data_IF_897640862039
#
_entry.id   IF_897640862039
#
_cell.length_a   1.000
_cell.length_b   1.000
_cell.length_c   1.000
_cell.angle_alpha   90.00
_cell.angle_beta   90.00
_cell.angle_gamma   90.00
#
_symmetry.space_group_name_H-M   'P 1'
#
loop_
_entity.id
_entity.type
_entity.pdbx_description
1 polymer ?
#
# COMPACT_ATOMS: atom_id res chain seq x y z
N UNK A 1 -14.92 -71.62 -29.43
CA UNK A 1 -16.09 -72.10 -30.19
C UNK A 1 -17.22 -70.57 -30.10
N UNK A 2 -18.15 -70.75 -31.01
CA UNK A 2 -19.15 -69.97 -31.56
C UNK A 2 -19.16 -68.67 -31.49
N UNK A 3 -19.25 -68.13 -32.71
CA UNK A 3 -19.65 -66.53 -33.06
C UNK A 3 -20.84 -66.31 -32.75
N UNK A 4 -21.57 -65.49 -32.75
CA UNK A 4 -22.98 -64.62 -32.94
C UNK A 4 -23.26 -63.72 -33.25
N UNK A 5 -22.83 -62.89 -34.39
CA UNK A 5 -23.58 -61.35 -35.42
C UNK A 5 -24.72 -61.20 -34.52
N UNK A 6 -25.01 -59.84 -35.15
CA UNK A 6 -26.48 -59.39 -35.46
C UNK A 6 -26.91 -58.11 -34.43
N UNK A 7 -27.16 -56.92 -35.09
CA UNK A 7 -27.88 -55.93 -36.41
C UNK A 7 -27.51 -54.96 -36.19
N UNK A 8 -27.27 -53.78 -36.73
CA UNK A 8 -27.43 -53.18 -37.72
C UNK A 8 -28.97 -52.00 -37.20
N UNK A 9 -28.92 -51.06 -36.56
CA UNK A 9 -30.16 -50.06 -36.55
C UNK A 9 -29.54 -48.75 -36.76
N UNK A 10 -29.76 -48.23 -38.06
CA UNK A 10 -29.94 -46.67 -38.55
C UNK A 10 -30.55 -45.99 -37.56
N UNK A 11 -30.55 -44.82 -36.91
CA UNK A 11 -31.78 -43.89 -37.54
C UNK A 11 -30.74 -42.11 -36.61
N UNK A 12 -30.87 -41.35 -37.61
CA UNK A 12 -31.60 -40.17 -37.66
C UNK A 12 -30.54 -39.41 -36.59
N UNK A 13 -29.61 -38.17 -37.14
CA UNK A 13 -29.11 -36.95 -37.09
C UNK A 13 -30.25 -36.04 -36.76
N UNK A 14 -30.08 -35.67 -35.28
CA UNK A 14 -31.06 -34.45 -35.02
C UNK A 14 -29.82 -33.29 -33.92
N UNK A 15 -29.72 -32.44 -35.22
CA UNK A 15 -28.43 -31.29 -35.27
C UNK A 15 -29.11 -30.50 -34.39
N UNK A 16 -28.31 -30.46 -33.00
CA UNK A 16 -28.84 -29.36 -32.01
C UNK A 16 -28.03 -27.78 -32.35
N UNK A 17 -28.64 -26.90 -32.72
CA UNK A 17 -28.22 -25.65 -32.69
C UNK A 17 -26.54 -25.49 -31.61
N UNK A 18 -25.63 -25.15 -31.65
CA UNK A 18 -24.84 -24.91 -30.93
C UNK A 18 -25.66 -23.31 -30.32
N UNK A 19 -25.93 -23.09 -29.22
CA UNK A 19 -25.93 -21.94 -28.39
C UNK A 19 -24.62 -20.86 -28.23
N UNK A 20 -23.97 -20.58 -28.97
CA UNK A 20 -22.67 -19.66 -28.72
C UNK A 20 -23.35 -18.77 -27.47
N UNK A 21 -23.23 -18.85 -26.20
CA UNK A 21 -22.96 -18.16 -25.41
C UNK A 21 -22.58 -17.31 -25.96
N UNK A 22 -22.49 -15.78 -26.13
CA UNK A 22 -22.10 -14.33 -25.79
C UNK A 22 -22.45 -14.00 -24.60
N UNK A 23 -21.30 -14.43 -23.65
CA UNK A 23 -20.65 -13.68 -22.86
C UNK A 23 -21.00 -12.41 -22.61
N UNK A 24 -22.23 -11.40 -23.05
CA UNK A 24 -22.20 -9.77 -22.76
C UNK A 24 -22.03 -9.40 -21.58
N UNK A 25 -20.37 -9.07 -21.73
CA UNK A 25 -20.12 -8.15 -20.41
C UNK A 25 -21.60 -7.04 -20.12
N UNK A 26 -22.64 -7.17 -19.47
CA UNK A 26 -23.96 -6.57 -18.82
C UNK A 26 -23.18 -5.22 -18.62
N UNK A 27 -23.05 -4.53 -19.76
CA UNK A 27 -23.20 -2.87 -18.91
C UNK A 27 -24.12 -2.94 -18.18
N UNK A 28 -23.75 -2.16 -16.87
CA UNK A 28 -24.98 -2.21 -16.23
C UNK A 28 -26.03 -0.61 -16.60
N UNK A 29 -26.97 -1.20 -16.36
CA UNK A 29 -28.14 -0.04 -16.43
C UNK A 29 -27.46 1.02 -16.00
N UNK A 30 -27.90 2.07 -16.86
CA UNK A 30 -27.60 3.87 -16.08
C UNK A 30 -28.72 3.53 -14.83
N UNK A 31 -27.52 3.98 -14.17
CA UNK A 31 -28.13 4.18 -12.18
C UNK A 31 -28.02 2.98 -11.63
N UNK A 32 -27.54 1.81 -11.58
CA UNK A 32 -27.34 0.89 -11.15
C UNK A 32 -25.80 0.88 -10.34
N UNK A 33 -26.28 0.99 -8.67
CA UNK A 33 -25.23 1.11 -7.57
C UNK A 33 -24.51 0.02 -7.08
N UNK A 34 -23.08 -0.16 -6.31
CA UNK A 34 -22.98 -1.14 -6.05
C UNK A 34 -23.73 -1.66 -4.66
N UNK A 35 -24.11 -2.73 -4.07
CA UNK A 35 -24.75 -3.15 -2.73
C UNK A 35 -23.62 -2.72 -1.18
N UNK A 36 -22.08 -2.77 -1.77
CA UNK A 36 -21.11 -3.01 -0.70
C UNK A 36 -19.93 -2.91 -1.83
N UNK A 37 -19.10 -2.38 -1.49
CA UNK A 37 -17.81 -1.44 -1.84
C UNK A 37 -16.93 -1.95 -0.55
N UNK A 38 -15.76 -2.73 -1.20
CA UNK A 38 -14.71 -3.90 -0.41
C UNK A 38 -13.30 -2.97 -0.61
N UNK A 39 -12.99 -2.38 0.29
CA UNK A 39 -11.83 -1.74 0.28
C UNK A 39 -10.61 -2.46 1.69
N UNK A 40 -9.61 -2.69 0.50
CA UNK A 40 -8.79 -3.18 1.29
C UNK A 40 -7.02 -2.63 1.85
N UNK A 41 -6.91 -3.00 3.24
CA UNK A 41 -5.20 -2.33 3.67
C UNK A 41 -4.46 -3.26 3.43
N UNK A 42 -3.26 -2.62 3.29
CA UNK A 42 -2.01 -3.48 3.16
C UNK A 42 -1.32 -4.14 4.65
N UNK A 43 -2.46 -4.04 5.37
CA UNK A 43 -1.88 -3.75 7.08
C UNK A 43 -2.85 -3.98 7.54
N UNK A 44 -2.79 -4.66 9.07
CA UNK A 44 -3.68 -4.78 10.13
C UNK A 44 -2.91 -4.48 11.50
N UNK A 45 -3.55 -3.92 12.15
CA UNK A 45 -3.28 -3.52 13.81
C UNK A 45 -2.40 -4.61 14.38
N UNK A 46 -1.87 -4.58 15.51
CA UNK A 46 -1.27 -5.73 16.44
C UNK A 46 -1.92 -6.52 16.48
N UNK A 47 -1.49 -7.50 16.27
CA UNK A 47 -2.20 -9.34 16.85
C UNK A 47 -3.49 -9.03 16.12
N UNK A 48 -2.98 -8.95 14.80
CA UNK A 48 -4.24 -8.90 13.59
C UNK A 48 -5.78 -8.07 13.77
N UNK A 49 -5.35 -7.09 14.35
CA UNK A 49 -6.70 -6.02 14.63
C UNK A 49 -7.20 -5.80 13.36
N UNK A 50 -8.84 -5.96 13.04
CA UNK A 50 -8.95 -5.29 12.03
C UNK A 50 -9.32 -3.49 11.90
N UNK A 51 -7.97 -3.16 12.18
CA UNK A 51 -7.60 -1.48 11.90
C UNK A 51 -6.37 -1.11 11.30
N UNK A 52 -6.66 0.24 10.70
CA UNK A 52 -5.35 0.60 9.79
C UNK A 52 -4.54 0.98 11.08
N UNK A 53 -3.19 1.53 10.19
CA UNK A 53 -1.98 2.16 11.51
C UNK A 53 -2.38 3.19 11.05
N UNK A 54 -1.39 3.85 10.33
CA UNK A 54 -1.58 5.39 10.36
C UNK A 54 -1.81 6.11 8.88
N UNK A 55 -1.95 7.49 8.87
CA UNK A 55 -2.32 8.56 7.49
C UNK A 55 -3.17 8.99 7.21
N UNK A 56 -4.03 9.40 6.48
CA UNK A 56 -5.35 9.79 6.18
C UNK A 56 -6.08 8.86 5.99
N UNK A 57 -6.01 8.02 5.23
CA UNK A 57 -6.29 6.84 4.28
C UNK A 57 -7.14 6.03 5.77
N UNK A 58 -6.11 6.00 6.90
CA UNK A 58 -6.51 5.58 8.29
C UNK A 58 -7.84 6.61 9.42
N UNK A 59 -7.22 7.53 8.74
CA UNK A 59 -8.21 9.00 9.30
C UNK A 59 -9.88 8.45 8.51
N UNK A 60 -9.51 8.41 7.51
CA UNK A 60 -11.00 7.64 6.82
C UNK A 60 -11.63 6.72 7.25
N UNK A 61 -11.31 5.68 8.23
CA UNK A 61 -11.89 4.97 8.91
C UNK A 61 -12.38 5.17 10.24
N UNK A 62 -11.54 5.46 10.97
CA UNK A 62 -11.55 6.29 11.99
C UNK A 62 -12.36 7.29 12.44
N UNK A 63 -12.79 7.97 11.47
CA UNK A 63 -14.03 8.95 11.07
C UNK A 63 -14.94 8.76 10.61
N UNK A 64 -15.07 7.26 9.99
CA UNK A 64 -16.34 6.80 9.27
C UNK A 64 -16.68 7.70 8.35
N UNK A 65 -16.08 7.87 7.53
CA UNK A 65 -16.16 8.77 6.30
C UNK A 65 -16.49 8.63 5.48
N UNK A 66 -16.87 7.16 4.91
CA UNK A 66 -17.16 6.65 4.10
C UNK A 66 -18.39 6.21 4.29
N UNK A 67 -18.74 5.55 4.97
CA UNK A 67 -19.80 5.07 6.13
C UNK A 67 -20.92 6.27 6.08
N UNK A 68 -20.44 7.25 6.16
CA UNK A 68 -21.47 8.68 6.13
C UNK A 68 -20.98 9.15 4.89
N UNK A 69 -20.87 8.92 3.88
CA UNK A 69 -20.85 9.23 2.68
C UNK A 69 -22.23 8.54 1.79
N UNK A 70 -21.95 7.29 2.23
CA UNK A 70 -22.49 6.19 1.23
C UNK A 70 -24.23 5.50 2.65
N UNK A 71 -24.47 6.28 3.16
CA UNK A 71 -25.45 5.92 4.12
C UNK A 71 -26.57 6.05 3.54
N UNK A 72 -27.14 7.23 2.80
CA UNK A 72 -28.37 7.73 1.96
C UNK A 72 -28.34 6.62 0.84
N UNK A 73 -27.22 6.20 0.31
CA UNK A 73 -27.13 5.11 -0.96
C UNK A 73 -27.62 3.56 -0.39
N UNK A 74 -27.66 3.69 0.93
CA UNK A 74 -27.82 1.89 1.46
C UNK A 74 -26.69 1.40 1.05
N UNK A 75 -25.47 1.72 0.74
CA UNK A 75 -23.91 0.89 0.07
C UNK A 75 -23.16 0.93 1.52
N UNK A 76 -23.03 -0.62 1.75
CA UNK A 76 -22.14 -0.62 2.89
C UNK A 76 -20.49 -1.10 2.03
N UNK A 77 -19.70 -0.17 3.62
CA UNK A 77 -18.41 0.19 3.04
C UNK A 77 -17.60 -1.30 3.85
N UNK A 78 -17.41 -2.16 3.20
CA UNK A 78 -16.41 -3.16 3.62
C UNK A 78 -15.20 -2.90 4.03
N UNK A 79 -14.68 -3.20 5.37
CA UNK A 79 -12.98 -2.78 5.30
C UNK A 79 -12.17 -4.24 5.64
N UNK A 80 -11.31 -4.70 4.36
CA UNK A 80 -10.57 -5.85 4.52
C UNK A 80 -9.03 -5.43 5.27
N UNK A 81 -8.62 -6.08 6.32
CA UNK A 81 -7.36 -6.02 6.46
C UNK A 81 -6.19 -7.24 6.31
N UNK A 82 -5.37 -7.22 5.96
CA UNK A 82 -4.33 -7.97 5.41
C UNK A 82 -3.31 -8.08 6.46
N UNK A 83 -2.93 -8.89 7.00
CA UNK A 83 -1.27 -9.29 7.98
C UNK A 83 -0.61 -9.68 7.32
N UNK A 84 -0.89 -10.69 5.76
CA UNK A 84 0.09 -10.77 4.88
C UNK A 84 0.59 -9.94 4.19
N UNK A 85 0.37 -8.53 4.54
CA UNK A 85 0.50 -7.13 3.50
C UNK A 85 -0.05 -7.08 2.21
N UNK A 86 1.10 -6.37 1.37
CA UNK A 86 0.61 -6.23 -0.19
C UNK A 86 0.52 -7.50 -0.51
N UNK A 87 1.30 -8.57 -0.58
CA UNK A 87 1.21 -9.66 -1.70
C UNK A 87 -0.12 -10.77 -1.25
N UNK A 88 -0.61 -10.50 0.35
CA UNK A 88 -1.86 -10.99 0.05
C UNK A 88 -2.72 -9.96 -0.47
N UNK A 89 -2.96 -9.04 -0.32
CA UNK A 89 -4.04 -7.91 -1.15
C UNK A 89 -4.18 -8.19 -2.45
N UNK A 90 -2.79 -8.59 -3.36
CA UNK A 90 -2.80 -8.65 -4.60
C UNK A 90 -3.03 -10.12 -4.86
N UNK A 91 -3.44 -11.17 -3.76
CA UNK A 91 -4.16 -12.29 -4.28
C UNK A 91 -5.87 -12.27 -3.91
N UNK A 92 -6.03 -10.97 -3.09
CA UNK A 92 -7.59 -10.81 -2.46
C UNK A 92 -8.45 -10.49 -4.04
N UNK A 93 -7.17 -9.19 -4.59
CA UNK A 93 -7.88 -8.91 -5.76
C UNK A 93 -7.50 -9.51 -6.57
N UNK A 94 -6.82 -10.26 -6.97
CA UNK A 94 -6.63 -11.66 -7.70
C UNK A 94 -8.08 -12.15 -7.96
N UNK A 95 -8.65 -12.47 -6.79
CA UNK A 95 -9.87 -13.20 -6.56
C UNK A 95 -11.06 -12.56 -6.71
N UNK A 96 -11.17 -11.40 -7.25
CA UNK A 96 -12.60 -10.57 -7.38
C UNK A 96 -12.59 -10.20 -5.90
N UNK A 97 -12.16 -9.94 -5.00
CA UNK A 97 -12.16 -9.99 -3.44
C UNK A 97 -12.61 -8.46 -2.63
N UNK A 98 -11.52 -7.60 -3.60
CA UNK A 98 -11.75 -6.43 -3.58
C UNK A 98 -11.80 -5.16 -4.57
N UNK A 99 -12.08 -3.97 -4.55
CA UNK A 99 -12.72 -3.34 -5.35
C UNK A 99 -11.71 -1.29 -4.92
N UNK A 100 -11.16 -1.68 -4.09
CA UNK A 100 -10.16 -0.60 -3.77
C UNK A 100 -9.24 -1.16 -2.69
N UNK A 101 -7.56 -0.71 -2.76
CA UNK A 101 -7.03 0.07 -2.16
C UNK A 101 -6.48 1.12 -1.10
N UNK A 102 -6.20 1.04 0.12
CA UNK A 102 -5.98 2.30 0.17
C UNK A 102 -4.88 1.95 1.20
N UNK A 103 -3.67 2.82 0.79
CA UNK A 103 -2.01 2.68 1.00
C UNK A 103 -1.38 1.38 0.82
N UNK A 104 -1.61 1.09 -0.37
CA UNK A 104 -0.86 -0.14 -0.52
C UNK A 104 0.65 0.41 -1.25
N UNK A 105 1.80 -0.23 -0.73
CA UNK A 105 3.32 0.26 -1.44
C UNK A 105 3.43 -0.14 -2.57
N UNK A 106 4.67 0.40 -2.77
CA UNK A 106 5.55 0.25 -4.27
C UNK A 106 5.79 -1.07 -4.60
N UNK A 107 6.56 -1.89 -4.14
CA UNK A 107 6.87 -3.24 -4.10
C UNK A 107 5.72 -4.05 -4.57
N UNK A 108 4.15 -3.67 -3.50
CA UNK A 108 3.34 -5.12 -4.19
C UNK A 108 2.56 -4.29 -4.74
N UNK A 109 2.38 -3.21 -5.54
CA UNK A 109 1.39 -2.82 -6.06
C UNK A 109 2.40 -3.03 -7.66
N UNK A 110 3.46 -2.72 -8.00
CA UNK A 110 4.95 -2.77 -9.20
C UNK A 110 4.09 -5.02 -9.14
N UNK A 111 4.67 -5.43 -8.63
CA UNK A 111 4.11 -7.20 -8.90
C UNK A 111 3.17 -7.37 -8.93
N UNK A 112 1.77 -6.66 -8.68
CA UNK A 112 0.46 -6.50 -8.98
C UNK A 112 0.49 -6.31 -10.45
N UNK A 113 0.90 -5.25 -10.78
CA UNK A 113 0.84 -4.88 -11.99
C UNK A 113 1.18 -5.63 -13.07
N UNK A 114 2.85 -6.34 -13.17
CA UNK A 114 3.65 -7.19 -13.47
C UNK A 114 2.71 -8.69 -13.99
N UNK A 115 2.04 -8.61 -12.94
CA UNK A 115 1.57 -10.50 -12.98
C UNK A 115 0.42 -10.34 -13.89
N UNK A 116 -0.23 -8.73 -14.13
CA UNK A 116 -1.59 -8.82 -14.96
C UNK A 116 -2.61 -8.00 -14.29
N UNK A 117 -2.56 -8.02 -12.97
CA UNK A 117 -3.53 -7.03 -12.17
C UNK A 117 -3.94 -5.79 -12.20
N UNK A 118 -5.58 -5.62 -12.72
CA UNK A 118 -5.49 -4.34 -14.12
C UNK A 118 -6.48 -3.40 -12.82
N UNK A 119 -5.71 -2.49 -12.20
CA UNK A 119 -5.96 -1.44 -11.00
C UNK A 119 -5.81 0.06 -12.24
N UNK A 120 -6.27 1.04 -11.90
CA UNK A 120 -5.90 2.41 -11.53
C UNK A 120 -5.46 2.91 -10.42
N UNK A 121 -4.49 3.82 -10.68
CA UNK A 121 -4.05 4.57 -9.22
C UNK A 121 -4.22 6.09 -9.34
N UNK A 122 -5.32 6.30 -8.18
CA UNK A 122 -5.83 7.03 -8.00
C UNK A 122 -5.21 8.69 -7.62
N UNK A 123 -4.44 8.67 -6.21
CA UNK A 123 -3.95 9.77 -5.79
C UNK A 123 -3.16 9.00 -4.54
N UNK A 124 -1.99 9.36 -4.53
CA UNK A 124 -0.79 9.10 -3.28
C UNK A 124 -1.55 9.21 -1.92
N UNK A 125 -1.43 8.32 -1.13
CA UNK A 125 -1.62 7.74 -0.09
C UNK A 125 -1.02 8.72 1.17
N UNK A 126 0.16 9.33 1.07
CA UNK A 126 0.66 9.89 1.55
C UNK A 126 2.21 10.04 1.22
N UNK A 127 3.42 10.70 2.10
CA UNK A 127 4.42 10.58 1.05
C UNK A 127 5.64 10.94 2.61
N UNK A 128 6.69 10.57 2.37
CA UNK A 128 8.13 11.21 3.03
C UNK A 128 7.95 9.62 4.47
N UNK A 129 9.10 10.39 5.43
CA UNK A 129 9.14 9.74 6.44
C UNK A 129 10.28 8.98 6.80
N UNK A 130 11.11 9.16 7.67
CA UNK A 130 12.31 8.64 8.27
C UNK A 130 12.50 7.12 8.37
N UNK A 131 13.37 6.56 8.12
CA UNK A 131 14.09 5.36 8.09
C UNK A 131 15.33 4.88 9.00
N UNK A 132 14.73 4.40 10.40
CA UNK A 132 15.58 4.04 10.90
C UNK A 132 16.12 2.47 10.97
N UNK A 133 17.69 1.95 11.30
CA UNK A 133 17.99 0.58 11.12
C UNK A 133 18.28 0.22 12.96
N UNK A 134 17.50 -0.42 13.90
CA UNK A 134 17.69 -0.71 14.71
C UNK A 134 18.04 -1.98 14.99
N UNK A 135 18.68 -1.97 16.05
CA UNK A 135 19.12 -3.43 16.60
C UNK A 135 18.88 -3.74 18.27
N UNK A 136 19.10 -4.96 18.26
CA UNK A 136 19.12 -5.17 19.95
C UNK A 136 19.45 -4.13 20.68
N UNK A 137 19.35 -3.88 22.09
CA UNK A 137 19.94 -2.92 22.69
C UNK A 137 21.35 -3.99 23.35
N UNK A 138 21.26 -4.79 23.35
CA UNK A 138 23.02 -5.48 23.91
C UNK A 138 23.78 -5.87 22.60
N UNK A 139 23.24 -5.60 21.21
CA UNK A 139 24.09 -5.64 20.01
C UNK A 139 25.34 -4.80 20.39
N UNK A 140 26.27 -5.01 19.85
CA UNK A 140 28.20 -4.61 19.65
C UNK A 140 28.43 -3.44 18.45
N UNK A 141 27.17 -3.77 17.91
CA UNK A 141 27.11 -3.18 16.42
C UNK A 141 27.47 -1.81 16.23
N UNK A 142 28.22 -0.93 15.98
CA UNK A 142 28.67 0.47 15.69
C UNK A 142 27.99 0.97 14.44
N UNK A 143 28.31 0.26 13.67
CA UNK A 143 27.49 0.99 12.03
C UNK A 143 27.11 0.10 11.25
N UNK A 144 26.35 -0.38 10.34
CA UNK A 144 25.76 -0.59 9.39
C UNK A 144 26.53 -1.79 8.89
N UNK A 145 27.44 -1.70 8.56
CA UNK A 145 28.53 -2.27 8.03
C UNK A 145 28.97 -4.15 8.88
N UNK A 146 29.29 -3.85 10.56
CA UNK A 146 29.21 -4.67 11.17
C UNK A 146 28.04 -5.88 11.23
N UNK A 147 26.88 -5.33 11.10
CA UNK A 147 26.05 -6.65 10.43
C UNK A 147 25.65 -7.13 8.71
N UNK A 148 27.40 -7.38 8.41
CA UNK A 148 27.38 -8.05 7.12
C UNK A 148 27.64 -9.26 7.57
N UNK A 149 26.94 -10.47 7.16
CA UNK A 149 26.79 -12.05 6.87
C UNK A 149 25.67 -12.21 8.00
N UNK A 150 24.79 -10.92 9.20
CA UNK A 150 23.86 -11.07 9.59
C UNK A 150 22.70 -11.29 9.14
N UNK A 151 21.82 -11.50 10.66
CA UNK A 151 20.28 -11.72 10.01
C UNK A 151 19.58 -10.22 10.18
N UNK A 152 19.10 -9.86 9.51
CA UNK A 152 18.27 -8.99 9.22
C UNK A 152 16.32 -9.51 8.88
N UNK A 153 15.79 -8.76 9.22
CA UNK A 153 14.57 -9.03 9.18
C UNK A 153 13.82 -7.95 8.54
N UNK A 154 12.87 -7.99 7.61
CA UNK A 154 11.55 -7.55 6.92
C UNK A 154 10.55 -8.23 5.93
N UNK A 155 9.42 -8.26 6.07
CA UNK A 155 8.43 -8.26 5.45
C UNK A 155 8.87 -8.30 3.99
N UNK A 156 9.34 -9.50 3.69
CA UNK A 156 9.41 -10.05 2.05
C UNK A 156 8.40 -9.65 1.20
N UNK A 157 8.26 -8.81 0.32
CA UNK A 157 7.37 -8.69 -1.16
C UNK A 157 6.91 -7.22 -0.86
N UNK A 158 6.69 -6.29 0.62
CA UNK A 158 6.41 -5.52 0.77
C UNK A 158 7.51 -3.92 0.36
N UNK A 159 6.92 -2.41 0.81
CA UNK A 159 7.43 -1.61 0.37
C UNK A 159 8.45 -1.27 1.27
N UNK A 160 8.61 -2.21 2.47
CA UNK A 160 9.63 -2.02 3.60
C UNK A 160 10.80 -3.07 2.99
N UNK A 161 11.14 -4.30 2.29
CA UNK A 161 11.58 -4.65 1.31
C UNK A 161 12.71 -3.81 0.56
N UNK A 162 12.02 -2.76 -0.38
CA UNK A 162 12.78 -1.73 -1.05
C UNK A 162 13.09 -0.51 -0.29
N UNK A 163 12.35 -0.58 1.00
CA UNK A 163 13.08 0.58 1.80
C UNK A 163 14.43 0.19 2.35
N UNK A 164 14.28 -1.39 3.17
CA UNK A 164 15.66 -1.72 3.70
C UNK A 164 16.51 -1.88 2.55
N UNK A 165 16.28 -2.08 1.15
CA UNK A 165 17.52 -2.06 0.12
C UNK A 165 18.28 -1.00 -0.21
N UNK A 166 16.95 -0.14 -0.37
CA UNK A 166 17.43 1.23 -0.33
C UNK A 166 18.69 1.90 0.82
N UNK A 167 18.21 1.70 2.08
CA UNK A 167 18.64 1.96 3.29
C UNK A 167 20.38 1.56 3.01
N UNK A 168 20.01 -0.21 2.91
CA UNK A 168 21.64 -0.60 3.28
C UNK A 168 22.48 0.23 1.62
N UNK A 169 21.54 0.38 0.51
CA UNK A 169 22.84 0.88 -0.41
C UNK A 169 23.56 2.20 -0.13
N UNK A 170 22.49 2.94 0.81
CA UNK A 170 23.07 4.30 1.26
C UNK A 170 24.67 4.00 1.95
N UNK A 171 24.56 2.49 2.78
CA UNK A 171 25.56 2.63 3.75
C UNK A 171 26.43 1.18 2.66
N UNK A 172 26.78 1.41 1.57
CA UNK A 172 27.30 0.81 0.56
C UNK A 172 26.97 -1.21 0.21
N UNK A 173 26.25 -1.27 0.54
CA UNK A 173 25.50 -1.97 0.28
C UNK A 173 24.61 -2.44 -0.64
N UNK A 174 24.90 -3.11 -2.22
CA UNK A 174 24.57 -2.38 -3.60
C UNK A 174 23.46 -4.24 -3.93
N UNK A 175 24.17 -5.03 -3.14
CA UNK A 175 23.38 -6.96 -2.98
C UNK A 175 23.48 -7.29 -1.65
N UNK A 176 21.56 -7.08 -1.20
CA UNK A 176 21.77 -7.08 0.26
C UNK A 176 21.42 -8.42 0.14
N UNK A 177 20.77 -9.25 -0.15
CA UNK A 177 20.68 -10.61 -0.21
C UNK A 177 22.13 -11.42 0.02
N UNK A 178 23.34 -10.87 -0.66
CA UNK A 178 24.38 -11.25 -0.53
C UNK A 178 25.05 -11.23 0.73
N UNK A 179 25.41 -10.02 0.86
CA UNK A 179 25.51 -9.30 2.51
C UNK A 179 25.27 -9.62 3.10
N UNK A 180 23.70 -9.77 3.56
CA UNK A 180 23.01 -10.03 4.79
C UNK A 180 21.81 -11.35 4.23
N UNK A 181 21.83 -11.89 5.77
CA UNK A 181 20.67 -13.08 5.90
C UNK A 181 19.62 -12.68 6.04
N UNK A 182 18.45 -12.10 4.71
CA UNK A 182 17.32 -11.12 4.90
C UNK A 182 16.25 -12.19 5.36
N UNK A 183 15.73 -12.30 6.07
CA UNK A 183 14.25 -12.92 6.64
C UNK A 183 13.50 -12.40 6.36
N UNK A 184 12.07 -13.24 6.20
CA UNK A 184 10.76 -12.57 6.15
C UNK A 184 9.73 -12.49 7.37
N UNK A 185 9.27 -11.61 7.88
CA UNK A 185 8.67 -11.38 9.55
C UNK A 185 7.60 -10.32 9.38
N UNK A 186 6.64 -10.78 9.83
CA UNK A 186 5.46 -9.75 10.34
C UNK A 186 5.72 -8.79 11.07
N UNK A 187 5.22 -7.47 11.53
CA UNK A 187 5.92 -6.69 12.58
C UNK A 187 6.15 -7.31 13.55
N UNK A 188 5.04 -7.94 14.05
CA UNK A 188 5.29 -7.99 15.41
C UNK A 188 5.96 -9.17 15.82
N UNK A 189 6.23 -9.98 15.35
CA UNK A 189 7.00 -11.57 14.80
C UNK A 189 8.61 -10.80 14.90
N UNK A 190 8.76 -9.34 14.46
CA UNK A 190 10.39 -9.36 14.27
C UNK A 190 10.78 -7.86 15.04
N UNK A 191 9.88 -7.58 15.81
CA UNK A 191 10.04 -6.68 17.28
C UNK A 191 10.07 -7.45 18.20
N UNK A 192 9.25 -9.13 18.40
CA UNK A 192 9.95 -10.28 19.20
C UNK A 192 11.61 -10.47 19.13
N UNK A 193 11.77 -10.78 18.01
CA UNK A 193 12.90 -11.57 17.68
C UNK A 193 13.95 -10.21 17.93
N UNK A 194 13.76 -8.61 17.40
CA UNK A 194 14.50 -7.92 18.17
C UNK A 194 14.75 -7.92 19.56
N UNK A 195 13.53 -7.93 20.43
CA UNK A 195 13.71 -8.45 21.73
C UNK A 195 14.80 -9.21 22.06
N UNK A 196 14.46 -10.33 21.50
CA UNK A 196 15.46 -11.94 21.88
C UNK A 196 16.60 -11.55 21.50
N UNK A 197 16.98 -10.84 20.26
CA UNK A 197 18.12 -10.62 19.46
C UNK A 197 18.68 -12.25 18.85
N UNK A 198 17.30 -12.64 18.40
CA UNK A 198 17.41 -13.68 16.81
C UNK A 198 17.55 -13.33 15.65
N UNK A 199 17.69 -11.57 15.59
CA UNK A 199 17.71 -10.63 14.69
C UNK A 199 18.89 -9.86 14.87
N UNK A 200 19.56 -9.67 13.99
CA UNK A 200 20.70 -8.77 14.75
C UNK A 200 20.26 -7.00 14.19
N UNK A 201 19.07 -6.81 13.24
CA UNK A 201 18.53 -5.76 12.80
C UNK A 201 17.79 -5.32 12.00
N UNK A 202 16.42 -4.71 12.02
CA UNK A 202 15.17 -4.67 11.33
C UNK A 202 15.38 -3.06 10.86
N UNK A 203 14.53 -2.54 10.48
CA UNK A 203 13.69 -1.17 9.49
C UNK A 203 12.23 -1.13 10.38
N UNK A 204 12.14 -0.32 11.33
CA UNK A 204 11.45 0.05 12.51
C UNK A 204 11.63 1.35 13.15
N UNK A 205 10.06 1.70 13.79
CA UNK A 205 9.83 3.04 14.38
C UNK A 205 10.59 2.47 15.58
N UNK A 206 11.77 3.53 15.95
CA UNK A 206 12.59 3.26 17.58
C UNK A 206 11.74 3.63 18.92
N UNK A 207 10.42 4.43 18.97
CA UNK A 207 10.63 5.74 20.21
C UNK A 207 9.70 4.27 21.44
N UNK A 208 9.22 3.89 20.67
CA UNK A 208 8.69 3.01 21.79
C UNK A 208 9.65 1.66 22.11
N UNK A 209 10.04 1.19 21.23
CA UNK A 209 11.43 -0.01 21.74
C UNK A 209 12.55 0.98 22.17
N UNK A 210 13.23 2.15 22.04
CA UNK A 210 14.29 2.34 22.63
C UNK A 210 13.38 2.88 24.40
N UNK A 211 12.84 3.72 24.43
CA UNK A 211 12.14 3.47 25.28
C UNK A 211 11.67 2.43 26.56
N UNK A 212 11.78 1.47 25.76
CA UNK A 212 11.67 0.17 26.42
C UNK A 212 12.96 -0.74 27.16
N UNK A 213 13.76 -0.05 26.63
CA UNK A 213 15.50 -0.56 26.31
C UNK A 213 15.36 -1.83 25.51
N UNK A 214 14.67 -1.98 24.80
CA UNK A 214 14.61 -3.27 23.76
C UNK A 214 15.34 -3.14 22.36
N UNK A 215 15.49 -2.11 22.16
CA UNK A 215 16.43 -2.00 20.76
C UNK A 215 17.15 -0.51 20.71
N UNK A 216 18.25 -0.48 20.10
CA UNK A 216 19.01 1.23 19.96
C UNK A 216 18.75 1.12 18.25
N UNK A 217 19.02 2.36 18.35
CA UNK A 217 19.37 2.60 16.82
C UNK A 217 20.63 2.48 16.35
N UNK A 218 20.37 1.82 15.62
CA UNK A 218 22.09 1.87 14.45
C UNK A 218 22.71 2.79 14.12
N UNK A 219 21.46 3.25 12.93
CA UNK A 219 21.96 4.34 11.74
C UNK A 219 20.31 4.61 11.51
N UNK A 220 20.14 6.31 10.99
CA UNK A 220 19.12 6.53 10.35
C UNK A 220 19.38 7.31 9.17
N UNK A 221 18.21 7.47 8.21
CA UNK A 221 18.22 8.50 7.11
C UNK A 221 17.14 9.07 7.32
N UNK A 222 17.24 10.65 7.02
CA UNK A 222 16.14 11.59 7.17
C UNK A 222 16.51 12.27 6.14
N UNK A 223 15.09 12.97 5.29
CA UNK A 223 15.33 14.25 4.03
C UNK A 223 15.44 13.65 2.94
N UNK A 224 15.53 12.16 3.00
CA UNK A 224 15.71 11.79 1.62
C UNK A 224 14.16 11.45 0.91
N UNK A 225 13.41 11.98 -0.32
CA UNK A 225 12.56 11.79 -0.94
C UNK A 225 12.41 10.47 -1.66
N UNK A 226 13.83 9.47 -1.67
CA UNK A 226 13.45 8.51 -1.85
C UNK A 226 13.27 7.57 -1.54
N UNK A 227 14.35 7.72 -0.11
CA UNK A 227 14.11 6.24 1.00
C UNK A 227 12.95 5.26 1.25
N UNK A 228 11.59 6.18 1.17
CA UNK A 228 10.27 5.57 1.08
C UNK A 228 9.29 6.17 0.04
N UNK A 229 8.86 4.88 -0.96
CA UNK A 229 8.43 5.49 -1.79
C UNK A 229 6.68 6.41 -1.44
N UNK A 230 6.09 7.60 -1.68
CA UNK A 230 4.38 7.65 -2.04
C UNK A 230 4.03 5.95 -1.82
N UNK A 231 2.78 6.79 -0.67
CA UNK A 231 1.44 4.90 -0.57
C UNK A 231 1.21 5.29 -1.70
N UNK A 232 -0.33 4.23 -2.33
CA UNK A 232 -1.41 4.37 -3.25
C UNK A 232 -2.53 3.97 -2.79
N UNK A 233 -2.99 4.76 -3.70
CA UNK A 233 -4.85 4.38 -3.48
C UNK A 233 -5.01 4.30 -4.81
N UNK A 234 -5.38 2.74 -5.23
CA UNK A 234 -6.22 2.67 -6.04
C UNK A 234 -7.50 1.62 -6.47
N UNK A 235 -7.98 1.91 -7.57
CA UNK A 235 -9.48 0.91 -7.98
C UNK A 235 -9.19 0.03 -8.54
N UNK A 236 -9.93 -1.22 -8.69
CA UNK A 236 -10.18 -1.99 -9.66
C UNK A 236 -10.48 -0.97 -11.10
N UNK A 237 -10.04 -1.49 -12.67
CA UNK A 237 -10.27 -0.90 -13.65
C UNK A 237 -11.94 -1.50 -13.93
N UNK A 238 -12.65 -2.79 -13.26
CA UNK A 238 -13.50 -3.09 -13.82
C UNK A 238 -15.04 -2.47 -12.88
N UNK A 239 -14.49 -2.07 -11.55
CA UNK A 239 -14.93 -1.26 -10.40
C UNK A 239 -15.57 -0.05 -11.18
N UNK A 240 -14.25 0.25 -11.81
CA UNK A 240 -13.77 1.92 -12.05
C UNK A 240 -14.84 2.43 -13.31
N UNK A 241 -14.89 1.37 -14.16
CA UNK A 241 -15.56 1.51 -15.63
C UNK A 241 -16.75 1.13 -15.18
N UNK A 242 -17.55 0.59 -14.29
CA UNK A 242 -18.82 0.13 -14.01
C UNK A 242 -19.60 1.33 -12.95
N UNK A 243 -18.75 2.09 -12.08
CA UNK A 243 -18.89 2.79 -11.37
C UNK A 243 -18.13 4.24 -11.04
N UNK A 244 -17.85 4.98 -12.07
CA UNK A 244 -17.17 5.83 -11.94
C UNK A 244 -17.46 7.29 -11.17
N UNK A 245 -18.90 7.28 -11.03
CA UNK A 245 -19.24 8.63 -9.86
C UNK A 245 -19.30 7.80 -8.55
N UNK A 246 -19.27 6.69 -8.37
CA UNK A 246 -18.89 6.10 -6.76
C UNK A 246 -17.12 6.47 -6.57
N UNK A 247 -16.39 6.47 -7.64
CA UNK A 247 -15.26 6.54 -7.66
C UNK A 247 -14.82 8.14 -7.44
N UNK A 248 -15.39 8.90 -7.65
CA UNK A 248 -15.61 10.22 -7.88
C UNK A 248 -15.88 10.70 -6.05
N UNK A 249 -16.70 10.36 -5.35
CA UNK A 249 -17.15 10.13 -4.87
C UNK A 249 -16.47 10.08 -3.50
N UNK A 250 -15.72 8.69 -3.68
CA UNK A 250 -14.79 8.43 -3.00
C UNK A 250 -13.54 8.99 -2.60
N UNK A 251 -13.22 9.58 -3.89
CA UNK A 251 -11.63 10.72 -3.93
C UNK A 251 -12.11 11.94 -3.51
N UNK A 252 -13.33 12.49 -3.32
CA UNK A 252 -13.64 13.88 -2.85
C UNK A 252 -13.75 13.84 -1.55
N UNK A 253 -14.26 12.76 -1.16
CA UNK A 253 -14.22 12.07 0.63
C UNK A 253 -12.66 11.95 1.27
N UNK A 254 -11.98 11.38 0.28
CA UNK A 254 -10.42 10.69 0.87
C UNK A 254 -9.64 12.19 0.70
N UNK A 255 -9.88 13.40 -0.21
CA UNK A 255 -9.23 14.40 -0.18
C UNK A 255 -9.65 15.26 0.71
N UNK A 256 -10.99 15.39 1.11
CA UNK A 256 -11.48 15.59 2.27
C UNK A 256 -10.83 15.78 3.69
N UNK A 257 -10.50 14.61 3.91
CA UNK A 257 -9.85 13.67 5.12
C UNK A 257 -8.28 13.86 5.10
N UNK A 258 -7.21 13.86 3.66
CA UNK A 258 -6.57 14.29 3.62
C UNK A 258 -6.59 15.97 4.40
N UNK A 259 -7.45 16.58 3.78
CA UNK A 259 -7.24 18.22 3.97
C UNK A 259 -7.31 18.43 5.49
N UNK A 260 -8.17 17.98 6.19
CA UNK A 260 -8.64 17.38 7.72
C UNK A 260 -6.77 17.37 8.57
N UNK A 261 -6.67 16.13 8.21
CA UNK A 261 -5.49 15.87 8.53
C UNK A 261 -3.96 16.64 8.09
N UNK A 262 -4.53 17.42 7.72
CA UNK A 262 -3.04 18.50 7.63
C UNK A 262 -3.61 19.40 8.45
N UNK A 263 -4.52 19.68 9.41
CA UNK A 263 -4.96 20.89 9.98
C UNK A 263 -4.21 20.27 11.64
N UNK A 264 -3.41 21.31 11.95
CA UNK A 264 -2.70 21.44 13.37
C UNK A 264 -3.34 21.08 13.97
N UNK A 265 -4.44 21.61 14.43
CA UNK A 265 -5.55 21.85 15.49
C UNK A 265 -6.43 20.07 15.72
N UNK A 266 -5.64 19.07 14.89
CA UNK A 266 -6.10 17.83 14.32
C UNK A 266 -4.97 16.93 14.69
N UNK A 267 -4.08 17.41 15.00
CA UNK A 267 -2.90 16.52 15.12
C UNK A 267 -2.67 15.42 16.41
N UNK A 268 -2.75 16.05 17.09
CA UNK A 268 -2.83 15.30 18.76
C UNK A 268 -4.32 14.27 18.54
N UNK A 269 -5.42 14.69 17.82
CA UNK A 269 -6.59 13.71 17.45
C UNK A 269 -5.79 12.58 16.84
N UNK A 270 -5.60 12.51 15.76
CA UNK A 270 -5.23 11.59 14.73
C UNK A 270 -3.57 10.61 15.56
N UNK A 271 -2.88 11.52 16.21
CA UNK A 271 -1.98 10.39 17.23
C UNK A 271 -2.80 9.38 18.08
N UNK A 272 -3.94 10.27 18.96
CA UNK A 272 -4.79 8.68 19.78
C UNK A 272 -5.30 8.27 19.11
N UNK A 273 -6.06 8.31 17.70
CA UNK A 273 -6.65 7.46 16.72
C UNK A 273 -6.15 6.15 16.23
N UNK A 274 -4.89 6.27 15.70
CA UNK A 274 -3.60 5.45 15.15
C UNK A 274 -3.06 4.90 16.78
N UNK A 275 -3.60 4.92 17.79
CA UNK A 275 -2.79 4.31 18.87
C UNK A 275 -3.63 2.99 18.85
N UNK A 276 -5.13 3.19 18.42
CA UNK A 276 -6.26 1.83 18.81
C UNK A 276 -5.67 0.88 17.75
N UNK A 277 -5.06 1.04 16.74
CA UNK A 277 -4.38 -0.17 16.19
C UNK A 277 -3.58 -1.02 17.25
N UNK A 278 -2.50 -0.23 17.66
CA UNK A 278 -2.02 -1.26 18.97
C UNK A 278 -1.06 -1.75 18.18
N UNK A 279 -0.03 -0.95 16.81
CA UNK A 279 0.96 -1.17 16.47
C UNK A 279 1.91 -0.12 16.89
N UNK A 280 1.59 1.27 17.04
CA UNK A 280 2.51 2.06 17.63
C UNK A 280 1.97 3.10 18.97
N UNK A 281 2.95 2.96 19.58
CA UNK A 281 2.39 3.82 20.87
C UNK A 281 1.73 5.10 20.43
N UNK A 282 1.65 5.81 21.33
CA UNK A 282 1.48 7.48 21.38
C UNK A 282 2.51 8.33 20.99
N UNK A 283 3.64 7.50 21.82
CA UNK A 283 4.88 8.40 21.75
C UNK A 283 5.84 7.99 20.33
N UNK A 284 5.16 6.67 19.86
CA UNK A 284 5.79 6.39 18.57
C UNK A 284 5.20 7.80 17.55
N UNK A 285 3.69 7.92 17.64
CA UNK A 285 3.50 8.86 16.31
C UNK A 285 3.65 10.36 16.49
N UNK A 286 3.75 10.42 17.51
CA UNK A 286 3.86 11.95 18.22
C UNK A 286 5.32 12.39 17.71
N UNK A 287 6.82 11.36 18.13
CA UNK A 287 7.97 11.70 17.94
C UNK A 287 7.86 11.27 15.88
N UNK A 288 7.55 10.83 15.45
CA UNK A 288 7.63 10.69 14.41
C UNK A 288 6.87 11.72 13.48
N UNK A 289 5.66 11.99 14.31
CA UNK A 289 4.83 13.08 13.17
C UNK A 289 5.08 14.19 13.54
N UNK A 290 5.47 14.59 14.39
CA UNK A 290 6.14 15.92 15.23
C UNK A 290 7.30 16.87 14.45
N UNK A 291 8.17 15.72 13.68
CA UNK A 291 9.44 16.10 13.09
C UNK A 291 9.16 16.60 11.86
N UNK A 292 7.41 16.42 11.26
CA UNK A 292 6.88 17.13 10.19
C UNK A 292 6.28 18.43 10.69
N UNK A 293 7.06 19.49 9.88
CA UNK A 293 6.75 21.05 10.32
C UNK A 293 5.32 21.31 9.45
N UNK A 294 5.45 20.70 8.55
CA UNK A 294 4.01 20.72 7.46
C UNK A 294 3.13 19.49 7.14
N UNK A 295 2.39 19.59 7.82
CA UNK A 295 1.71 17.88 7.36
C UNK A 295 0.96 17.78 6.39
N UNK A 296 1.29 19.01 5.72
CA UNK A 296 0.67 19.07 4.07
C UNK A 296 1.96 18.11 3.39
N UNK A 297 3.49 17.92 3.85
CA UNK A 297 4.13 16.91 3.31
C UNK A 297 3.92 15.93 3.35
N UNK A 298 3.38 15.38 4.32
CA UNK A 298 2.98 14.33 4.87
C UNK A 298 1.53 13.00 4.28
N UNK A 299 0.42 14.32 4.39
CA UNK A 299 -0.74 13.60 3.99
C UNK A 299 -0.82 14.43 2.45
N UNK A 300 -0.05 14.55 1.86
CA UNK A 300 -0.08 14.64 0.19
C UNK A 300 -0.70 13.71 -0.68
N UNK A 301 -1.56 14.05 -1.49
CA UNK A 301 -2.47 13.26 -1.96
C UNK A 301 -1.87 13.73 -3.46
N UNK A 302 -1.19 14.25 -3.96
CA UNK A 302 -0.71 14.65 -5.30
C UNK A 302 0.24 13.15 -6.31
N UNK A 303 -0.24 13.19 -7.00
CA UNK A 303 0.21 12.49 -8.21
C UNK A 303 1.30 13.57 -9.54
N UNK A 304 2.20 14.08 -8.45
CA UNK A 304 3.32 15.01 -9.10
C UNK A 304 4.23 14.34 -10.27
N UNK A 305 5.03 15.00 -10.54
CA UNK A 305 6.25 14.65 -11.11
C UNK A 305 7.05 13.76 -10.02
N UNK A 306 7.55 14.27 -8.74
CA UNK A 306 8.13 13.48 -7.60
C UNK A 306 7.17 11.87 -7.78
N UNK A 307 6.11 11.77 -7.61
CA UNK A 307 5.35 10.37 -7.67
C UNK A 307 5.46 9.57 -8.74
N UNK A 308 5.25 10.16 -9.97
CA UNK A 308 5.76 9.41 -11.31
C UNK A 308 7.16 9.03 -11.07
N UNK A 309 8.17 9.46 -10.62
CA UNK A 309 9.87 9.40 -10.73
C UNK A 309 9.77 8.45 -9.41
N UNK A 310 9.39 8.63 -8.71
CA UNK A 310 9.51 7.16 -7.55
C UNK A 310 8.92 5.76 -7.62
N UNK A 311 7.76 5.72 -8.16
CA UNK A 311 7.38 4.78 -9.27
C UNK A 311 8.43 3.97 -10.27
N UNK A 312 8.22 4.72 -10.90
CA UNK A 312 9.52 4.53 -11.90
C UNK A 312 10.91 3.87 -11.53
N UNK A 313 11.66 4.94 -10.54
CA UNK A 313 12.42 4.70 -10.20
C UNK A 313 12.84 3.12 -9.13
N UNK A 314 10.97 2.78 -8.42
CA UNK A 314 11.01 1.77 -7.83
C UNK A 314 10.89 0.35 -8.97
N UNK A 315 10.35 0.87 -9.54
CA UNK A 315 10.20 -0.15 -11.04
C UNK A 315 11.38 -0.66 -11.68
N UNK A 316 12.43 0.29 -11.67
CA UNK A 316 14.01 -0.34 -12.19
C UNK A 316 14.66 -0.63 -11.02
N UNK A 317 14.56 -0.66 -9.81
CA UNK A 317 14.86 -0.63 -8.62
C UNK A 317 14.29 -2.85 -8.27
N UNK A 318 12.87 -2.92 -8.46
CA UNK A 318 12.40 -4.06 -8.78
C UNK A 318 13.03 -5.03 -10.04
N UNK A 319 13.85 -4.46 -11.02
CA UNK A 319 14.06 -5.31 -12.28
C UNK A 319 15.15 -5.55 -11.54
N UNK A 320 16.24 -4.62 -11.28
CA UNK A 320 17.54 -4.43 -10.50
C UNK A 320 17.51 -6.05 -9.28
N UNK A 321 16.50 -5.83 -8.63
CA UNK A 321 16.89 -6.82 -7.71
C UNK A 321 15.98 -8.58 -8.09
N UNK A 322 15.63 -8.60 -9.12
CA UNK A 322 14.73 -9.62 -9.72
C UNK A 322 13.73 -10.32 -8.97
N UNK A 323 12.84 -9.05 -8.40
CA UNK A 323 11.25 -9.17 -8.21
C UNK A 323 10.37 -8.85 -8.96
N UNK A 324 10.54 -8.84 -9.78
CA UNK A 324 9.35 -8.46 -11.09
C UNK A 324 10.52 -9.40 -12.50
N UNK A 325 9.18 -10.15 -13.06
CA UNK A 325 9.60 -10.89 -14.37
C UNK A 325 9.29 -10.12 -15.65
N UNK A 326 8.47 -9.57 -15.82
CA UNK A 326 7.48 -8.52 -16.73
C UNK A 326 7.57 -7.27 -16.21
N UNK A 327 8.38 -6.54 -17.52
CA UNK A 327 8.29 -5.01 -17.59
C UNK A 327 6.54 -4.62 -17.10
N UNK A 328 6.97 -3.77 -16.68
CA UNK A 328 5.68 -2.58 -16.06
C UNK A 328 6.09 -0.93 -16.61
N UNK A 329 5.34 -0.60 -17.37
CA UNK A 329 4.91 1.45 -17.94
C UNK A 329 3.64 1.62 -16.89
N UNK A 330 4.27 3.19 -16.25
CA UNK A 330 3.32 3.78 -15.94
C UNK A 330 2.34 4.07 -16.46
N UNK A 331 2.68 4.06 -18.62
CA UNK A 331 1.55 4.58 -18.90
C UNK A 331 0.30 3.93 -18.92
N UNK A 332 -0.57 4.61 -19.12
CA UNK A 332 -2.06 4.68 -18.38
C UNK A 332 -2.63 3.38 -17.71
N UNK A 333 -1.68 3.59 -16.33
CA UNK A 333 -1.95 3.51 -14.91
C UNK A 333 -2.50 4.62 -14.32
N UNK A 334 -1.73 5.19 -14.34
CA UNK A 334 -2.37 6.79 -13.18
C UNK A 334 -3.70 6.85 -14.21
N UNK A 335 -4.62 7.32 -12.92
CA UNK A 335 -6.07 8.00 -13.33
C UNK A 335 -5.99 9.07 -12.60
N UNK A 336 -5.57 10.37 -12.60
CA UNK A 336 -5.69 11.75 -12.06
C UNK A 336 -6.89 12.25 -12.41
N UNK A 337 -7.70 12.41 -13.30
CA UNK A 337 -8.96 12.88 -13.74
C UNK A 337 -9.89 12.66 -12.33
N UNK A 338 -9.89 11.99 -11.60
CA UNK A 338 -10.98 12.28 -10.14
C UNK A 338 -10.08 12.93 -8.84
N UNK A 339 -8.72 13.00 -8.74
CA UNK A 339 -8.14 13.71 -7.76
C UNK A 339 -8.38 15.31 -8.22
N UNK A 340 -7.74 15.70 -9.32
CA UNK A 340 -8.07 17.07 -10.25
C UNK A 340 -9.47 17.58 -9.98
N UNK A 341 -10.47 16.37 -10.21
CA UNK A 341 -11.93 16.52 -10.22
C UNK A 341 -12.44 17.57 -8.51
N UNK A 342 -11.62 16.80 -7.50
CA UNK A 342 -12.21 16.55 -6.36
C UNK A 342 -11.44 18.04 -5.63
N UNK A 343 -9.90 17.99 -6.30
CA UNK A 343 -9.47 19.30 -5.84
C UNK A 343 -10.33 20.79 -6.26
N UNK A 344 -10.51 20.50 -7.47
CA UNK A 344 -11.52 21.64 -8.04
C UNK A 344 -12.91 21.93 -7.15
N UNK A 345 -13.85 20.79 -7.14
CA UNK A 345 -14.73 20.62 -6.16
C UNK A 345 -14.49 21.43 -4.99
N UNK A 346 -13.24 20.85 -4.28
CA UNK A 346 -13.21 21.69 -2.83
C UNK A 346 -12.19 23.21 -3.21
N UNK A 347 -11.66 23.52 -4.10
CA UNK A 347 -10.85 24.67 -4.15
C UNK A 347 -9.89 24.54 -3.56
N UNK A 348 -8.79 23.33 -3.69
CA UNK A 348 -8.13 22.60 -2.88
C UNK A 348 -6.64 22.74 -3.57
N UNK A 349 -7.14 23.22 -5.31
CA UNK A 349 -5.77 22.63 -6.44
C UNK A 349 -4.53 23.00 -6.06
N UNK A 350 -4.25 24.45 -5.36
CA UNK A 350 -3.02 24.75 -5.12
C UNK A 350 -2.31 24.68 -3.33
N UNK A 351 -3.51 23.97 -2.46
CA UNK A 351 -3.10 23.49 -1.65
C UNK A 351 -2.16 22.95 -0.46
N UNK A 352 -1.63 21.76 -1.57
CA UNK A 352 -0.60 21.11 -1.24
C UNK A 352 0.57 21.19 -1.77
N UNK A 353 2.02 21.45 -1.27
CA UNK A 353 2.96 21.66 -2.10
C UNK A 353 3.36 20.66 -3.09
N UNK A 354 3.87 20.82 -4.44
CA UNK A 354 3.98 20.39 -5.52
C UNK A 354 5.62 19.41 -5.23
N UNK A 355 6.10 18.62 -6.08
CA UNK A 355 7.69 18.15 -5.69
C UNK A 355 8.07 17.61 -6.91
N UNK A 356 9.02 18.21 -7.89
CA UNK A 356 9.58 18.08 -9.19
C UNK A 356 10.40 16.72 -8.95
N UNK A 357 10.66 16.14 -9.80
CA UNK A 357 11.19 14.94 -10.25
C UNK A 357 12.64 14.62 -9.11
N UNK A 358 13.15 15.58 -9.00
CA UNK A 358 14.45 15.33 -7.87
C UNK A 358 14.08 15.33 -6.31
N UNK A 359 12.60 15.20 -5.97
CA UNK A 359 12.10 15.30 -4.84
C UNK A 359 11.66 16.94 -4.49
N UNK A 360 12.27 17.96 -4.97
CA UNK A 360 12.52 19.43 -4.10
C UNK A 360 10.85 19.97 -4.38
N UNK A 361 10.57 20.63 -3.08
CA UNK A 361 9.76 21.33 -3.43
C UNK A 361 9.44 22.52 -4.38
N UNK A 362 8.53 22.36 -5.58
CA UNK A 362 8.35 23.69 -6.31
C UNK A 362 7.42 24.55 -5.93
N UNK A 363 6.56 24.49 -5.33
CA UNK A 363 5.66 25.33 -4.45
C UNK A 363 5.16 24.64 -3.37
N UNK A 364 5.60 25.74 -2.31
CA UNK A 364 5.21 25.36 -1.03
C UNK A 364 3.86 25.83 -0.34
#
# INVERSE_FOLDING_TARGET
MKRRSFNSVLASSLAAPALIGLSGVARAADGAKPTTIRIGFPNAGSGGRPLPTTGFTANAVFLGELEKEFKADGIKIEWKYYVGAGPALNEAFANNLLDFCFGHGDLPVIVGRSTGLKHKVLLSSGRGGDVYLLTPAASSASQVTDLKGKTLSVQKGTAGQLTLYRFLAKYGSTEPEKDFRIISQITDDRRASLATGDIAGAIDTPWGLEARGVTKRLAEVHDDPYINSPGTVWVGEAFEQQYPDIVQRIVTRLIKVAHWSTQEANREQQYQLWTRSGTNSYLDNKKEWDRAKDLRTRHNPLLDDYYVASIQKAIAETRKYKLIRRDVSVDGWLEPKYLNNALRELKLETYWPTQSADGKYTRT
#
